data_IF_552748434290
#
_entry.id   IF_552748434290
#
_cell.length_a   1.000
_cell.length_b   1.000
_cell.length_c   1.000
_cell.angle_alpha   90.00
_cell.angle_beta   90.00
_cell.angle_gamma   90.00
#
_symmetry.space_group_name_H-M   'P 1'
#
loop_
_entity.id
_entity.type
_entity.pdbx_description
1 polymer ?
#
# COMPACT_ATOMS: atom_id res chain seq x y z
N UNK A 1 25.27 81.36 43.15
CA UNK A 1 23.79 80.55 43.51
C UNK A 1 22.88 80.02 42.47
N UNK A 2 22.66 78.83 42.66
CA UNK A 2 21.54 78.54 41.54
C UNK A 2 22.13 77.53 40.20
N UNK A 3 22.12 76.09 39.88
CA UNK A 3 20.77 75.16 40.60
C UNK A 3 21.69 73.86 39.61
N UNK A 4 21.43 72.88 40.67
CA UNK A 4 21.75 71.36 40.48
C UNK A 4 20.70 71.19 39.94
N UNK A 5 20.60 70.19 38.44
CA UNK A 5 19.46 69.40 37.64
C UNK A 5 20.07 68.07 37.81
N UNK A 6 19.01 66.74 38.44
CA UNK A 6 19.30 65.53 38.02
C UNK A 6 18.72 65.46 37.47
N UNK A 7 18.95 64.39 36.32
CA UNK A 7 18.02 63.72 35.60
C UNK A 7 18.54 61.83 35.00
N UNK A 8 18.53 61.24 35.97
CA UNK A 8 18.72 59.71 36.30
C UNK A 8 18.16 59.77 34.45
N UNK A 9 18.84 59.28 33.72
CA UNK A 9 18.66 58.49 32.39
C UNK A 9 18.15 57.07 32.47
N UNK A 10 17.40 56.41 32.79
CA UNK A 10 16.70 55.36 32.60
C UNK A 10 16.88 54.73 31.47
N UNK A 11 17.75 53.87 31.67
CA UNK A 11 18.62 52.82 30.38
C UNK A 11 17.27 52.43 30.09
N UNK A 12 16.91 52.18 28.64
CA UNK A 12 15.63 51.42 28.29
C UNK A 12 16.63 49.95 28.06
N UNK A 13 15.55 48.97 28.36
CA UNK A 13 15.89 47.52 28.43
C UNK A 13 15.84 47.22 27.09
N UNK A 14 17.34 46.77 26.80
CA UNK A 14 18.28 46.40 25.57
C UNK A 14 16.45 44.89 24.88
N UNK A 15 15.90 46.11 23.79
CA UNK A 15 14.84 45.10 22.81
C UNK A 15 15.67 44.21 22.23
N UNK A 16 15.24 42.73 22.72
CA UNK A 16 15.63 41.80 21.76
C UNK A 16 14.66 41.38 20.60
N UNK A 17 15.27 41.35 19.86
CA UNK A 17 14.15 41.15 18.39
C UNK A 17 13.99 39.67 18.47
N UNK A 18 12.93 39.49 18.26
CA UNK A 18 12.56 37.80 18.30
C UNK A 18 11.49 38.24 16.52
N UNK A 19 11.51 36.82 16.62
CA UNK A 19 10.31 36.40 14.91
C UNK A 19 9.10 35.55 16.01
N UNK A 20 8.24 36.02 15.02
CA UNK A 20 6.88 35.93 15.36
C UNK A 20 6.00 35.16 14.09
N UNK A 21 5.67 33.69 14.18
CA UNK A 21 5.06 33.05 12.93
C UNK A 21 3.62 33.35 13.85
N UNK A 22 2.41 33.06 12.93
CA UNK A 22 1.07 32.85 13.00
C UNK A 22 0.90 31.26 12.90
N UNK A 23 -0.23 30.63 13.93
CA UNK A 23 -0.01 29.27 14.28
C UNK A 23 -1.44 29.29 13.64
N UNK A 24 -1.58 28.39 12.35
CA UNK A 24 -2.96 27.63 12.26
C UNK A 24 -3.46 26.35 12.56
N UNK A 25 -4.40 25.87 12.73
CA UNK A 25 -4.73 24.47 12.95
C UNK A 25 -4.89 24.07 11.51
N UNK A 26 -4.44 22.81 10.77
CA UNK A 26 -4.50 22.17 10.01
C UNK A 26 -4.77 20.92 10.61
N UNK A 27 -5.08 19.79 9.42
CA UNK A 27 -5.16 18.54 9.50
C UNK A 27 -3.67 17.55 9.20
N UNK A 28 -3.64 16.91 10.35
CA UNK A 28 -2.11 16.16 10.21
C UNK A 28 -2.45 14.96 10.29
N UNK A 29 -2.26 14.26 8.85
CA UNK A 29 -2.42 12.93 8.37
C UNK A 29 -1.17 11.76 9.25
N UNK A 30 -1.08 11.04 9.61
CA UNK A 30 -0.32 9.81 9.96
C UNK A 30 -0.21 8.79 9.12
N UNK A 31 0.49 8.00 8.35
CA UNK A 31 0.75 6.94 7.41
C UNK A 31 1.67 6.65 7.96
N UNK A 32 1.26 5.22 8.48
CA UNK A 32 1.94 4.07 8.34
C UNK A 32 2.12 3.50 7.18
N UNK A 33 3.57 2.58 6.81
CA UNK A 33 4.06 2.17 5.73
C UNK A 33 4.75 0.48 6.69
N UNK A 34 3.74 -0.44 5.64
CA UNK A 34 4.03 -1.80 6.57
C UNK A 34 4.04 -2.79 4.91
N UNK A 35 4.68 -3.91 5.19
CA UNK A 35 4.89 -4.67 4.06
C UNK A 35 3.62 -5.73 4.15
N UNK A 36 3.34 -6.42 2.77
CA UNK A 36 1.92 -7.24 3.17
C UNK A 36 2.07 -8.12 1.75
N UNK A 37 1.52 -9.52 1.70
CA UNK A 37 1.12 -10.55 1.13
C UNK A 37 -0.18 -10.58 0.63
N UNK A 38 -0.45 -10.74 -0.78
CA UNK A 38 -2.01 -10.52 -1.51
C UNK A 38 -2.04 -11.92 -1.53
N UNK A 39 -3.48 -12.49 -0.88
CA UNK A 39 -4.25 -14.17 -1.62
C UNK A 39 -4.99 -13.94 -2.04
N UNK A 40 -5.60 -15.12 -2.73
CA UNK A 40 -6.79 -15.12 -3.08
C UNK A 40 -7.51 -15.36 -2.38
N UNK A 41 -9.07 -15.11 -1.98
CA UNK A 41 -10.21 -15.46 -1.36
C UNK A 41 -10.73 -16.90 -1.38
N UNK A 42 -10.66 -17.20 -2.43
CA UNK A 42 -11.05 -18.70 -2.99
C UNK A 42 -10.00 -18.70 -4.06
N UNK A 43 -9.07 -20.22 -3.90
CA UNK A 43 -8.33 -20.62 -4.76
C UNK A 43 -7.72 -22.49 -4.76
N UNK A 44 -8.01 -23.14 -5.71
CA UNK A 44 -7.85 -24.33 -5.90
C UNK A 44 -7.25 -24.96 -7.34
N UNK A 45 -6.33 -25.32 -6.60
CA UNK A 45 -5.06 -26.44 -7.67
C UNK A 45 -6.35 -27.95 -8.35
N UNK A 46 -6.44 -26.97 -10.30
CA UNK A 46 -6.73 -28.45 -10.66
C UNK A 46 -5.86 -29.46 -11.11
N UNK A 47 -5.94 -31.02 -10.54
CA UNK A 47 -4.84 -31.41 -11.07
C UNK A 47 -5.85 -32.71 -11.64
N UNK A 48 -5.25 -33.80 -12.62
CA UNK A 48 -5.87 -34.28 -13.44
C UNK A 48 -6.00 -35.69 -12.75
N UNK A 49 -7.65 -36.45 -12.84
CA UNK A 49 -8.07 -37.89 -11.77
C UNK A 49 -7.03 -39.26 -12.09
N UNK A 50 -6.54 -38.80 -13.28
CA UNK A 50 -5.74 -39.93 -14.16
C UNK A 50 -4.17 -39.22 -14.32
N UNK A 51 -3.32 -40.31 -14.42
CA UNK A 51 -2.10 -39.97 -14.86
C UNK A 51 -1.87 -39.93 -16.55
N UNK A 52 -2.45 -38.94 -17.37
CA UNK A 52 -1.55 -39.04 -18.91
C UNK A 52 -0.97 -37.88 -19.44
N UNK A 53 -0.34 -37.86 -20.39
CA UNK A 53 0.12 -36.97 -21.28
C UNK A 53 -0.99 -35.62 -21.96
N UNK A 54 -1.14 -34.25 -21.71
CA UNK A 54 -1.95 -33.38 -21.89
C UNK A 54 -1.65 -33.11 -23.64
N UNK A 55 -3.04 -33.29 -24.00
CA UNK A 55 -3.16 -33.52 -25.68
C UNK A 55 -3.38 -32.37 -26.02
N UNK A 56 -4.06 -31.48 -25.67
CA UNK A 56 -4.21 -30.08 -25.80
C UNK A 56 -5.19 -29.09 -24.57
N UNK A 57 -4.66 -27.93 -24.26
CA UNK A 57 -5.43 -26.89 -23.39
C UNK A 57 -6.48 -26.44 -24.50
N UNK A 58 -7.49 -26.33 -23.90
CA UNK A 58 -8.86 -25.26 -24.20
C UNK A 58 -8.95 -23.71 -23.75
N UNK A 59 -7.92 -23.65 -22.55
CA UNK A 59 -8.01 -22.07 -21.79
C UNK A 59 -7.07 -21.50 -22.00
N UNK A 60 -5.99 -20.15 -21.93
CA UNK A 60 -5.26 -19.66 -21.30
C UNK A 60 -4.90 -19.04 -20.44
N UNK A 61 -4.08 -19.62 -19.73
CA UNK A 61 -3.18 -18.44 -18.34
C UNK A 61 -4.55 -16.91 -18.37
N UNK A 62 -5.07 -16.69 -16.96
CA UNK A 62 -5.95 -15.98 -16.68
C UNK A 62 -7.22 -15.78 -17.63
N UNK A 63 -7.28 -16.41 -18.53
CA UNK A 63 -8.63 -16.66 -18.98
C UNK A 63 -9.75 -16.99 -17.47
N UNK A 64 -10.83 -16.72 -17.72
CA UNK A 64 -12.75 -16.53 -16.84
C UNK A 64 -13.08 -17.92 -17.14
N UNK A 65 -12.78 -18.81 -16.22
CA UNK A 65 -13.77 -20.11 -16.54
C UNK A 65 -14.88 -20.71 -15.52
N UNK A 66 -16.00 -21.16 -15.68
CA UNK A 66 -17.18 -21.58 -15.03
C UNK A 66 -16.70 -22.43 -14.20
N UNK A 67 -17.44 -23.28 -13.32
CA UNK A 67 -17.13 -24.54 -12.60
C UNK A 67 -17.61 -25.53 -13.61
N UNK A 68 -16.96 -26.40 -14.00
CA UNK A 68 -17.04 -28.17 -14.40
C UNK A 68 -16.71 -27.61 -15.95
N UNK A 69 -16.67 -26.11 -16.12
CA UNK A 69 -16.13 -26.28 -18.06
C UNK A 69 -14.33 -27.39 -17.85
N UNK A 70 -14.75 -27.68 -19.42
CA UNK A 70 -13.21 -28.87 -19.63
C UNK A 70 -12.06 -27.85 -19.63
N UNK A 71 -11.13 -27.81 -19.53
CA UNK A 71 -9.81 -27.05 -19.12
C UNK A 71 -8.72 -27.50 -20.09
N UNK A 72 -8.83 -28.57 -20.08
CA UNK A 72 -7.84 -29.81 -21.09
C UNK A 72 -8.11 -31.35 -21.41
N UNK A 73 -7.50 -31.57 -22.58
CA UNK A 73 -8.04 -32.91 -23.04
C UNK A 73 -6.38 -33.57 -23.03
N UNK A 74 -6.85 -34.61 -22.24
CA UNK A 74 -5.90 -35.67 -21.79
C UNK A 74 -5.42 -36.97 -22.75
N UNK A 75 -4.53 -37.91 -23.19
CA UNK A 75 -3.98 -38.68 -23.77
C UNK A 75 -5.28 -40.23 -23.48
N UNK A 76 -5.77 -40.49 -24.22
CA UNK A 76 -6.97 -41.61 -23.59
C UNK A 76 -6.96 -42.65 -24.27
N UNK A 77 -5.55 -43.23 -25.08
CA UNK A 77 -5.45 -44.35 -26.07
C UNK A 77 -5.77 -45.70 -25.14
N UNK A 78 -5.26 -45.61 -23.99
CA UNK A 78 -5.32 -46.83 -23.51
C UNK A 78 -6.80 -46.82 -22.20
N UNK A 79 -7.70 -46.00 -21.98
CA UNK A 79 -8.78 -46.05 -21.13
C UNK A 79 -9.76 -46.58 -22.66
N UNK A 80 -9.54 -45.75 -23.99
CA UNK A 80 -10.78 -45.66 -25.27
C UNK A 80 -10.13 -48.11 -25.38
N UNK A 81 -9.33 -48.24 -24.73
CA UNK A 81 -9.03 -49.56 -25.39
C UNK A 81 -9.81 -50.81 -24.59
N UNK A 82 -10.04 -50.50 -23.18
CA UNK A 82 -10.64 -51.48 -22.11
C UNK A 82 -12.02 -51.17 -22.40
#
# INVERSE_FOLDING_TARGET
>A
MLLACSGTAKDEAPVVPVQLVQVAKATLEQKVTADAVLFPIAQSAIVPKISAPVQKFLVNRGSHVRAGQLLAVLENRDLAAA
#
